data_IF_184218531845
#
_entry.id   IF_184218531845
#
_cell.length_a   1.000
_cell.length_b   1.000
_cell.length_c   1.000
_cell.angle_alpha   90.00
_cell.angle_beta   90.00
_cell.angle_gamma   90.00
#
_symmetry.space_group_name_H-M   'P 1'
#
loop_
_entity.id
_entity.type
_entity.pdbx_description
1 polymer ?
#
# COMPACT_ATOMS: atom_id res chain seq x y z
N UNK A 1 -0.40 9.80 7.54
CA UNK A 1 1.09 10.58 6.81
C UNK A 1 1.84 9.34 5.72
N UNK A 2 1.39 9.32 4.32
CA UNK A 2 2.34 8.77 3.37
C UNK A 2 3.91 8.89 3.63
N UNK A 3 4.22 8.37 4.30
CA UNK A 3 5.96 8.06 4.07
C UNK A 3 6.65 7.96 2.89
N UNK A 4 7.26 8.90 2.15
CA UNK A 4 8.21 8.52 1.05
C UNK A 4 9.85 7.67 1.44
N UNK A 5 10.13 7.68 3.00
CA UNK A 5 11.21 7.14 3.44
C UNK A 5 10.84 6.46 5.59
N UNK A 6 11.47 5.36 5.12
CA UNK A 6 11.24 4.60 6.66
C UNK A 6 12.53 4.41 7.04
N UNK A 7 12.72 4.85 8.40
CA UNK A 7 14.03 4.30 8.61
C UNK A 7 14.41 3.33 9.12
N UNK A 8 13.40 2.14 9.97
CA UNK A 8 13.13 0.50 9.77
C UNK A 8 12.00 0.08 9.22
N UNK A 9 11.84 -0.51 8.09
CA UNK A 9 10.68 -1.14 7.46
C UNK A 9 10.36 -2.45 8.74
N UNK A 10 11.20 -2.88 9.39
CA UNK A 10 10.67 -3.88 10.43
C UNK A 10 9.07 -2.86 11.67
N UNK A 11 10.28 -1.72 11.77
CA UNK A 11 9.55 -0.88 12.97
C UNK A 11 8.01 -0.61 12.42
N UNK A 12 8.23 -0.11 11.06
CA UNK A 12 6.82 0.18 10.23
C UNK A 12 5.58 -0.70 9.61
N UNK A 13 6.26 -1.99 9.80
CA UNK A 13 5.22 -2.86 9.67
C UNK A 13 4.89 -3.30 10.85
N UNK A 14 5.37 -3.31 11.81
CA UNK A 14 4.97 -3.34 13.30
C UNK A 14 4.20 -2.16 13.67
N UNK A 15 4.49 -1.16 13.00
CA UNK A 15 3.12 0.20 13.51
C UNK A 15 2.22 -0.06 12.85
N UNK A 16 2.16 -0.57 11.22
CA UNK A 16 1.14 -0.63 10.48
C UNK A 16 -0.12 -1.66 11.08
N UNK A 17 0.55 -2.88 11.48
CA UNK A 17 0.20 -4.27 12.02
C UNK A 17 -0.95 -3.71 13.61
N UNK A 18 0.00 -2.73 14.12
CA UNK A 18 -0.96 -1.96 15.12
C UNK A 18 -1.93 -1.28 15.20
N UNK A 19 -1.73 -0.50 14.02
CA UNK A 19 -2.90 0.41 14.03
C UNK A 19 -3.94 -0.20 12.60
N UNK A 20 -3.78 -1.11 12.44
CA UNK A 20 -5.03 -2.26 11.47
C UNK A 20 -5.54 -3.12 13.00
N UNK A 21 -5.41 -3.10 13.97
CA UNK A 21 -5.66 -3.77 14.70
C UNK A 21 -6.78 -3.77 15.39
N UNK A 22 -7.92 -4.56 15.50
CA UNK A 22 -9.44 -4.13 15.58
C UNK A 22 -10.10 -4.16 14.40
N UNK A 23 -9.67 -4.49 13.45
CA UNK A 23 -10.48 -4.46 12.59
C UNK A 23 -11.14 -6.27 12.38
N UNK A 24 -12.57 -5.89 12.09
CA UNK A 24 -13.37 -7.22 12.29
C UNK A 24 -13.50 -7.97 10.95
N UNK A 25 -12.49 -7.61 9.84
CA UNK A 25 -12.22 -8.68 8.78
C UNK A 25 -10.68 -8.76 8.55
N UNK A 26 -10.40 -10.04 8.23
CA UNK A 26 -9.04 -10.44 7.66
C UNK A 26 -8.96 -9.49 6.09
N UNK A 27 -8.02 -8.57 6.79
CA UNK A 27 -7.54 -8.05 5.11
C UNK A 27 -6.09 -8.14 4.99
N UNK A 28 -5.41 -8.16 3.59
CA UNK A 28 -4.17 -8.63 3.37
C UNK A 28 -3.67 -6.69 2.52
N UNK A 29 -2.60 -6.30 3.55
CA UNK A 29 -2.35 -4.74 3.28
C UNK A 29 -0.97 -4.50 2.27
N UNK A 30 -0.77 -4.29 1.06
CA UNK A 30 0.67 -4.36 0.45
C UNK A 30 0.64 -2.58 0.57
N UNK A 31 1.98 -2.56 1.06
CA UNK A 31 2.18 -1.18 1.00
C UNK A 31 3.62 -0.79 -0.23
N UNK A 32 3.24 0.36 -0.97
CA UNK A 32 4.16 0.60 -2.03
C UNK A 32 4.81 1.86 -2.47
N UNK A 33 6.13 1.85 -2.66
CA UNK A 33 6.17 3.51 -2.62
C UNK A 33 5.56 3.60 -4.01
N UNK A 34 5.09 5.25 -3.88
CA UNK A 34 4.61 5.42 -5.31
C UNK A 34 5.13 5.05 -6.61
N UNK A 35 6.88 5.79 -6.51
CA UNK A 35 7.58 5.41 -7.76
C UNK A 35 7.38 3.58 -8.19
N UNK A 36 7.30 2.72 -7.06
CA UNK A 36 7.57 1.70 -7.56
C UNK A 36 6.06 0.90 -8.74
N UNK A 37 4.80 1.94 -8.12
CA UNK A 37 3.66 2.13 -8.38
C UNK A 37 3.31 2.69 -9.84
N UNK A 38 4.28 3.57 -10.31
CA UNK A 38 4.71 4.34 -11.41
C UNK A 38 5.30 3.70 -12.85
N UNK A 39 6.23 2.96 -12.08
CA UNK A 39 7.37 1.95 -12.86
C UNK A 39 6.50 0.90 -13.40
N UNK A 40 5.65 0.16 -12.02
CA UNK A 40 5.22 -1.17 -12.66
C UNK A 40 3.52 -1.28 -13.08
N UNK A 41 3.34 -0.13 -12.95
CA UNK A 41 1.94 -0.16 -13.48
C UNK A 41 1.25 -1.21 -14.87
N UNK A 42 2.04 -1.08 -15.53
CA UNK A 42 1.74 -1.61 -16.73
C UNK A 42 2.07 -3.37 -17.08
N UNK A 43 3.39 -3.47 -16.07
CA UNK A 43 3.69 -4.81 -15.93
C UNK A 43 2.78 -6.04 -16.15
N UNK A 44 2.59 -7.14 -16.76
CA UNK A 44 2.10 -8.36 -16.61
C UNK A 44 2.40 -8.64 -15.16
N UNK A 45 1.50 -9.35 -14.87
CA UNK A 45 2.36 -9.89 -13.29
C UNK A 45 2.37 -9.31 -12.36
N UNK A 46 2.90 -8.15 -12.31
CA UNK A 46 2.74 -6.96 -11.20
C UNK A 46 1.44 -6.83 -10.62
N UNK A 47 1.46 -6.81 -9.66
CA UNK A 47 0.31 -6.91 -8.04
C UNK A 47 -0.56 -5.28 -8.25
N UNK A 48 0.40 -4.17 -8.82
CA UNK A 48 0.08 -3.00 -8.59
C UNK A 48 -1.41 -2.70 -9.64
N UNK A 49 -0.65 -3.93 -10.80
CA UNK A 49 -1.46 -3.54 -12.47
C UNK A 49 -3.30 -4.06 -12.36
N UNK A 50 -3.40 -5.28 -11.94
CA UNK A 50 -4.95 -5.69 -11.56
C UNK A 50 -5.51 -4.56 -10.22
N UNK A 51 -4.39 -3.82 -9.46
CA UNK A 51 -4.97 -3.00 -8.44
C UNK A 51 -5.70 -1.62 -8.97
N UNK A 52 -4.75 -1.32 -10.16
CA UNK A 52 -5.49 -0.05 -10.54
C UNK A 52 -6.44 -0.05 -11.53
N UNK A 53 -6.49 -1.39 -12.05
CA UNK A 53 -7.48 -1.32 -13.23
C UNK A 53 -8.80 -1.81 -12.52
N UNK A 54 -8.83 -2.65 -11.67
CA UNK A 54 -10.04 -3.23 -11.23
C UNK A 54 -10.90 -3.01 -9.70
N UNK A 55 -9.61 -2.12 -9.07
CA UNK A 55 -9.73 -1.95 -8.21
C UNK A 55 -10.54 -0.74 -7.55
N UNK A 56 -10.71 -0.49 -6.47
CA UNK A 56 -11.15 1.34 -6.24
C UNK A 56 -11.10 1.93 -5.28
N UNK A 57 -10.67 2.75 -5.60
CA UNK A 57 -10.30 4.08 -4.61
C UNK A 57 -11.06 4.26 -3.38
N UNK A 58 -10.64 4.04 -2.40
CA UNK A 58 -11.32 4.04 -0.57
C UNK A 58 -10.61 5.36 -0.43
N UNK A 59 -9.37 6.12 -0.66
CA UNK A 59 -9.29 7.17 0.02
C UNK A 59 -8.10 7.55 -1.07
N UNK A 60 -7.77 8.81 -1.21
CA UNK A 60 -6.95 9.55 -2.08
C UNK A 60 -6.39 11.12 -1.71
N UNK A 61 -5.56 11.07 -0.66
CA UNK A 61 -4.75 12.87 -0.59
C UNK A 61 -4.51 13.43 -1.83
N UNK A 62 -4.83 14.45 -2.14
CA UNK A 62 -4.86 15.27 -3.04
C UNK A 62 -3.37 15.43 -2.44
N UNK A 63 -2.61 16.09 -3.31
CA UNK A 63 -1.11 16.51 -3.24
C UNK A 63 -0.87 17.81 -3.71
#
# INVERSE_FOLDING_TARGET
MVKDEVESPGAETARIYRALAGLSAPVDVVVLRADYVRRHRDIVGAIVRPALREGRVLYARRT
#
